data_IF_943007891880
#
_entry.id   IF_943007891880
#
_cell.length_a   1.000
_cell.length_b   1.000
_cell.length_c   1.000
_cell.angle_alpha   90.00
_cell.angle_beta   90.00
_cell.angle_gamma   90.00
#
_symmetry.space_group_name_H-M   'P 1'
#
loop_
_entity.id
_entity.type
_entity.pdbx_description
1 polymer ?
#
# COMPACT_ATOMS: atom_id res chain seq x y z
N UNK A 1 -4.17 27.25 -82.96
CA UNK A 1 -2.87 27.34 -81.71
C UNK A 1 -4.08 27.47 -80.41
N UNK A 2 -3.50 26.36 -79.70
CA UNK A 2 -3.45 26.09 -77.91
C UNK A 2 -3.84 24.34 -77.51
N UNK A 3 -2.73 24.36 -76.42
CA UNK A 3 -2.44 22.76 -76.84
C UNK A 3 -3.14 21.90 -75.41
N UNK A 4 -2.94 20.79 -75.79
CA UNK A 4 -3.04 19.31 -74.93
C UNK A 4 -2.52 19.80 -73.73
N UNK A 5 -2.46 19.04 -72.33
CA UNK A 5 -1.89 18.95 -71.44
C UNK A 5 -3.12 17.79 -70.18
N UNK A 6 -2.76 16.81 -69.69
CA UNK A 6 -2.04 16.15 -69.41
C UNK A 6 -2.95 15.83 -67.64
N UNK A 7 -2.98 14.89 -67.52
CA UNK A 7 -3.00 13.79 -66.39
C UNK A 7 -1.68 14.62 -65.08
N UNK A 8 -2.44 14.41 -63.80
CA UNK A 8 -1.87 14.82 -62.67
C UNK A 8 -2.62 14.00 -61.31
N UNK A 9 -2.06 12.84 -61.57
CA UNK A 9 -2.01 11.99 -59.93
C UNK A 9 -1.36 12.92 -58.96
N UNK A 10 -2.14 13.19 -57.93
CA UNK A 10 -1.52 13.29 -56.64
C UNK A 10 -1.94 12.51 -55.69
N UNK A 11 -0.81 11.84 -55.61
CA UNK A 11 -1.09 10.56 -54.86
C UNK A 11 -0.40 10.69 -53.08
N UNK A 12 -1.55 11.04 -52.52
CA UNK A 12 -1.52 12.11 -51.08
C UNK A 12 -0.60 10.62 -50.26
N UNK A 13 0.73 11.26 -50.01
CA UNK A 13 1.05 10.20 -49.00
C UNK A 13 0.94 10.90 -47.13
N UNK A 14 -0.01 9.89 -46.87
CA UNK A 14 -0.77 10.05 -45.50
C UNK A 14 0.48 9.48 -44.96
N UNK A 15 1.02 10.50 -43.96
CA UNK A 15 2.17 9.80 -43.00
C UNK A 15 1.43 9.58 -41.50
N UNK A 16 1.17 8.45 -41.39
CA UNK A 16 0.32 8.42 -40.25
C UNK A 16 1.33 7.95 -38.93
N UNK A 17 1.88 9.06 -38.18
CA UNK A 17 3.01 9.43 -37.29
C UNK A 17 1.36 8.05 -35.88
N UNK A 18 2.00 6.67 -35.70
CA UNK A 18 1.75 6.01 -34.88
C UNK A 18 2.39 6.54 -33.90
N UNK A 19 1.95 7.38 -32.39
CA UNK A 19 2.22 7.90 -31.19
C UNK A 19 1.59 6.77 -30.89
N UNK A 20 3.43 5.60 -30.40
CA UNK A 20 3.37 4.32 -29.90
C UNK A 20 2.86 4.90 -28.14
N UNK A 21 1.54 4.93 -27.94
CA UNK A 21 1.06 5.21 -26.56
C UNK A 21 1.76 3.64 -26.00
N UNK A 22 3.52 4.16 -25.57
CA UNK A 22 4.14 2.95 -24.73
C UNK A 22 3.12 2.90 -22.99
N UNK A 23 2.41 1.78 -22.98
CA UNK A 23 1.49 1.54 -21.59
C UNK A 23 2.92 1.12 -20.94
N UNK A 24 2.79 2.26 -19.41
CA UNK A 24 3.70 1.77 -19.08
C UNK A 24 3.98 -0.15 -18.34
N UNK A 25 5.12 -0.70 -18.72
CA UNK A 25 4.87 -1.87 -18.12
C UNK A 25 4.64 -1.95 -16.81
N UNK A 26 3.11 -2.71 -16.66
CA UNK A 26 2.99 -3.28 -15.42
C UNK A 26 4.21 -2.84 -14.19
N UNK A 27 4.89 -2.60 -13.56
CA UNK A 27 5.68 -3.64 -12.35
C UNK A 27 5.39 -5.11 -12.24
N UNK A 28 6.70 -5.29 -11.49
CA UNK A 28 6.74 -6.77 -10.77
C UNK A 28 5.54 -6.77 -10.01
N UNK A 29 4.04 -8.04 -10.19
CA UNK A 29 3.32 -7.60 -9.45
C UNK A 29 3.85 -7.22 -8.03
N UNK A 30 2.83 -6.94 -7.35
CA UNK A 30 3.30 -6.11 -5.88
C UNK A 30 2.37 -8.06 -4.64
N UNK A 31 3.20 -8.57 -4.12
CA UNK A 31 2.32 -9.44 -3.11
C UNK A 31 2.21 -8.49 -1.51
N UNK A 32 0.96 -8.53 -1.26
CA UNK A 32 0.02 -8.43 -0.08
C UNK A 32 0.25 -9.50 1.08
N UNK A 33 0.47 -9.25 2.26
CA UNK A 33 0.36 -10.30 3.50
C UNK A 33 -1.03 -9.96 3.73
N UNK A 34 -1.51 -10.32 3.46
CA UNK A 34 -3.23 -10.16 4.78
C UNK A 34 -2.89 -11.34 5.86
N UNK A 35 -3.12 -10.17 7.11
CA UNK A 35 -2.60 -11.14 7.71
C UNK A 35 -4.42 -10.39 8.78
N UNK A 36 -5.04 -11.55 9.67
CA UNK A 36 -6.18 -11.61 10.37
C UNK A 36 -6.45 -12.27 11.32
N UNK A 37 -5.28 -12.87 12.37
CA UNK A 37 -5.18 -13.45 13.52
C UNK A 37 -6.07 -12.51 14.74
N UNK A 38 -7.08 -12.71 15.27
CA UNK A 38 -7.38 -12.23 16.35
C UNK A 38 -7.30 -12.89 17.73
N UNK A 39 -6.91 -12.22 18.64
CA UNK A 39 -6.63 -12.56 19.89
C UNK A 39 -7.44 -12.25 21.69
N UNK A 40 -8.48 -11.11 20.61
CA UNK A 40 -9.65 -10.68 21.03
C UNK A 40 -11.14 -10.66 20.52
N UNK A 41 -11.79 -10.12 20.25
CA UNK A 41 -12.85 -9.86 19.45
C UNK A 41 -13.23 -10.38 18.01
N UNK A 42 -13.64 -11.77 17.02
CA UNK A 42 -13.32 -12.17 15.87
C UNK A 42 -14.60 -11.65 15.12
N UNK A 43 -14.07 -10.52 13.96
CA UNK A 43 -14.91 -10.12 12.60
C UNK A 43 -15.83 -11.10 12.16
N UNK A 44 -16.97 -11.11 12.02
CA UNK A 44 -17.43 -12.37 11.03
C UNK A 44 -17.22 -11.68 9.26
N UNK A 45 -16.91 -11.12 9.46
CA UNK A 45 -16.54 -10.55 7.87
C UNK A 45 -14.98 -10.28 7.19
N UNK A 46 -13.90 -11.23 8.14
CA UNK A 46 -12.89 -11.58 7.67
C UNK A 46 -12.54 -12.58 6.55
N UNK A 47 -13.59 -13.43 6.42
CA UNK A 47 -13.52 -14.69 5.50
C UNK A 47 -14.08 -13.94 4.02
N UNK A 48 -15.22 -12.63 4.40
CA UNK A 48 -15.52 -11.95 2.94
C UNK A 48 -14.43 -11.07 2.62
N UNK A 49 -14.29 -10.65 3.31
CA UNK A 49 -12.53 -9.46 3.35
C UNK A 49 -11.68 -9.94 2.05
N UNK A 50 -11.46 -11.21 2.88
CA UNK A 50 -10.45 -11.99 1.90
C UNK A 50 -10.68 -12.62 1.09
N UNK A 51 -11.49 -13.03 0.44
CA UNK A 51 -12.36 -13.44 -0.42
C UNK A 51 -11.94 -12.26 -1.61
N UNK A 52 -12.82 -11.05 -0.87
CA UNK A 52 -13.08 -9.79 -2.16
C UNK A 52 -11.60 -9.66 -2.60
N UNK A 53 -10.67 -9.32 -1.63
CA UNK A 53 -9.58 -8.82 -2.15
C UNK A 53 -8.77 -9.93 -2.99
N UNK A 54 -9.04 -11.13 -2.64
CA UNK A 54 -8.56 -11.97 -3.43
C UNK A 54 -9.04 -12.34 -5.32
N UNK A 55 -10.27 -12.12 -5.18
CA UNK A 55 -11.08 -11.76 -6.09
C UNK A 55 -10.61 -10.55 -7.06
N UNK A 56 -10.14 -9.36 -6.78
CA UNK A 56 -10.00 -8.13 -7.07
C UNK A 56 -8.38 -7.95 -7.36
N UNK A 57 -7.11 -8.96 -6.90
CA UNK A 57 -6.18 -8.74 -6.90
C UNK A 57 -5.35 -9.17 -8.15
N UNK A 58 -6.05 -9.28 -9.40
CA UNK A 58 -5.29 -9.53 -10.76
C UNK A 58 -5.82 -8.14 -11.27
N UNK A 59 -7.32 -7.68 -10.97
CA UNK A 59 -7.27 -6.31 -11.75
C UNK A 59 -6.44 -5.25 -11.21
N UNK A 60 -6.02 -5.42 -10.03
CA UNK A 60 -4.90 -4.14 -9.12
C UNK A 60 -3.78 -4.68 -9.58
N UNK A 61 -3.49 -5.86 -9.83
CA UNK A 61 -1.88 -6.69 -9.97
C UNK A 61 -1.03 -6.46 -8.73
N UNK A 62 -2.22 -6.95 -7.28
CA UNK A 62 -1.42 -7.51 -6.62
C UNK A 62 -2.00 -9.17 -6.48
N UNK A 63 -0.56 -9.82 -5.57
CA UNK A 63 -1.37 -11.23 -5.10
C UNK A 63 -1.35 -11.08 -4.00
N UNK A 64 -2.66 -11.26 -3.28
CA UNK A 64 -2.90 -11.14 -2.03
C UNK A 64 -2.71 -12.35 -1.18
N UNK A 65 -1.86 -12.97 -0.32
CA UNK A 65 -1.59 -14.01 0.12
C UNK A 65 -2.53 -13.58 1.72
N UNK A 66 -3.13 -15.02 2.28
CA UNK A 66 -3.78 -14.29 3.20
C UNK A 66 -3.09 -15.22 4.53
N UNK A 67 -2.93 -15.39 5.31
CA UNK A 67 -2.77 -15.80 6.83
C UNK A 67 -2.53 -15.63 7.97
N UNK A 68 -3.37 -16.78 8.68
CA UNK A 68 -3.56 -16.30 10.35
C UNK A 68 -2.22 -16.85 11.01
N UNK A 69 -1.82 -17.41 10.60
CA UNK A 69 -0.01 -17.94 11.80
C UNK A 69 1.10 -16.47 11.50
N UNK A 70 1.46 -16.64 12.90
CA UNK A 70 2.30 -15.69 13.22
C UNK A 70 3.20 -15.93 12.86
N UNK A 71 4.02 -17.08 12.70
CA UNK A 71 5.16 -17.64 12.30
C UNK A 71 5.86 -16.83 10.81
N UNK A 72 5.23 -16.23 10.35
CA UNK A 72 5.78 -15.69 9.38
C UNK A 72 6.13 -14.31 9.62
N UNK A 73 6.19 -13.49 10.77
CA UNK A 73 6.35 -13.07 11.58
C UNK A 73 7.98 -12.74 11.32
N UNK A 74 8.90 -13.08 10.61
CA UNK A 74 10.62 -13.44 10.83
C UNK A 74 10.86 -12.15 9.45
N UNK A 75 12.23 -11.98 9.46
CA UNK A 75 12.80 -11.02 8.63
C UNK A 75 12.54 -11.46 7.21
N UNK A 76 13.02 -13.39 7.29
CA UNK A 76 12.81 -13.85 5.89
C UNK A 76 11.57 -13.77 5.49
N UNK A 77 10.45 -14.35 6.65
CA UNK A 77 9.05 -14.41 5.73
C UNK A 77 8.72 -13.32 5.88
N UNK A 78 8.89 -12.14 5.73
CA UNK A 78 7.99 -10.62 5.36
C UNK A 78 9.22 -9.90 4.22
N UNK A 79 9.80 -10.16 3.99
CA UNK A 79 11.00 -9.62 3.39
C UNK A 79 10.61 -9.50 1.58
N UNK A 80 9.69 -10.69 1.57
CA UNK A 80 8.95 -10.85 0.03
C UNK A 80 7.60 -10.09 -0.20
N UNK A 81 7.44 -9.10 0.61
CA UNK A 81 5.81 -8.61 0.68
C UNK A 81 5.92 -7.10 0.30
N UNK A 82 5.96 -6.40 -0.50
CA UNK A 82 5.67 -5.11 -0.86
C UNK A 82 4.35 -4.16 0.20
N UNK A 83 3.50 -5.18 1.07
CA UNK A 83 2.72 -4.60 2.13
C UNK A 83 2.10 -5.32 2.86
N UNK A 84 1.77 -4.77 4.07
CA UNK A 84 1.62 -5.86 5.32
C UNK A 84 0.36 -5.21 5.50
N UNK A 85 -0.78 -6.21 5.77
CA UNK A 85 -2.57 -5.43 6.13
C UNK A 85 -2.58 -6.21 6.90
N UNK A 86 -3.11 -5.44 8.03
CA UNK A 86 -3.60 -5.94 9.30
C UNK A 86 -5.28 -5.78 8.96
N UNK A 87 -5.95 -6.76 8.91
CA UNK A 87 -6.73 -6.64 8.86
C UNK A 87 -7.79 -7.03 9.17
N UNK A 88 -9.00 -6.12 9.78
CA UNK A 88 -9.43 -6.80 11.31
C UNK A 88 -9.21 -7.78 12.52
N UNK A 89 -7.80 -7.78 12.31
CA UNK A 89 -7.14 -8.11 13.69
C UNK A 89 -6.95 -7.95 15.16
N UNK A 90 -7.25 -8.35 16.24
CA UNK A 90 -7.59 -7.73 17.42
C UNK A 90 -6.70 -8.79 18.52
N UNK A 91 -6.03 -7.54 19.22
CA UNK A 91 -5.64 -8.06 21.03
C UNK A 91 -3.65 -8.18 20.12
N UNK A 92 -3.09 -9.40 21.33
CA UNK A 92 -1.54 -9.24 21.06
C UNK A 92 -1.55 -10.81 20.38
N UNK A 93 -1.72 -10.24 18.64
CA UNK A 93 -1.64 -11.15 17.60
C UNK A 93 0.32 -11.48 17.71
N UNK A 94 1.21 -10.66 18.08
CA UNK A 94 2.59 -10.90 17.74
C UNK A 94 3.26 -11.31 19.03
N UNK A 95 4.04 -12.43 19.08
CA UNK A 95 4.66 -11.96 20.03
C UNK A 95 5.93 -10.78 19.78
N UNK A 96 7.30 -11.39 20.88
CA UNK A 96 7.84 -10.00 20.65
C UNK A 96 9.02 -10.43 19.64
N UNK A 97 9.24 -11.37 19.30
CA UNK A 97 10.04 -11.70 18.55
C UNK A 97 9.37 -11.39 17.24
N UNK A 98 8.18 -11.52 16.74
CA UNK A 98 7.12 -10.89 15.60
C UNK A 98 7.15 -9.50 15.20
N UNK A 99 6.99 -9.04 16.66
CA UNK A 99 6.99 -7.69 17.03
C UNK A 99 8.52 -6.91 16.06
N UNK A 100 9.44 -7.45 16.60
CA UNK A 100 10.65 -7.47 16.05
C UNK A 100 11.06 -7.09 14.76
N UNK A 101 10.55 -8.47 14.10
CA UNK A 101 10.60 -8.75 12.87
C UNK A 101 9.96 -7.70 12.43
N UNK A 102 8.06 -7.14 12.39
CA UNK A 102 7.43 -6.42 11.85
C UNK A 102 8.61 -4.55 12.36
N UNK A 103 9.03 -4.29 12.93
CA UNK A 103 9.30 -3.52 13.03
C UNK A 103 10.74 -3.41 12.07
N UNK A 104 11.45 -3.92 11.83
CA UNK A 104 12.79 -4.03 11.27
C UNK A 104 11.71 -3.97 9.46
N UNK A 105 10.53 -4.83 9.20
CA UNK A 105 10.45 -4.68 8.25
C UNK A 105 9.81 -3.68 7.55
N UNK A 106 9.49 -2.70 8.82
CA UNK A 106 8.90 -1.07 8.38
C UNK A 106 9.76 -0.78 8.25
N UNK A 107 11.61 -0.57 9.01
CA UNK A 107 12.22 0.30 9.09
C UNK A 107 13.44 -0.18 7.94
N UNK A 108 13.31 -1.12 6.93
CA UNK A 108 13.73 -1.42 5.74
C UNK A 108 13.00 -0.84 4.41
N UNK A 109 11.78 0.02 4.84
CA UNK A 109 10.90 0.81 3.44
C UNK A 109 9.36 0.24 3.26
N UNK A 110 9.45 -1.07 4.28
CA UNK A 110 8.07 -1.55 4.09
C UNK A 110 6.69 -1.05 4.29
N UNK A 111 6.10 -1.70 3.32
CA UNK A 111 4.78 -0.47 3.36
C UNK A 111 3.34 -1.22 4.49
N UNK A 112 2.32 -0.36 5.15
CA UNK A 112 1.32 -0.97 5.78
C UNK A 112 -0.01 -0.78 5.51
N UNK A 113 -1.18 -1.02 6.01
CA UNK A 113 -1.82 -1.20 6.04
C UNK A 113 -2.88 -1.49 7.18
N UNK A 114 -3.40 -0.89 8.05
CA UNK A 114 -4.61 -1.12 8.56
C UNK A 114 -6.04 -0.82 8.40
N UNK A 115 -6.53 -1.88 8.52
CA UNK A 115 -8.50 -1.67 8.23
C UNK A 115 -9.33 -2.11 9.55
N UNK A 116 -10.23 -1.44 9.85
CA UNK A 116 -10.87 -1.94 11.01
C UNK A 116 -10.39 -2.03 12.03
N UNK A 117 -10.74 -3.03 13.00
CA UNK A 117 -10.29 -3.46 14.43
C UNK A 117 -8.72 -3.67 14.19
N UNK A 118 -7.78 -3.36 13.23
CA UNK A 118 -6.47 -3.01 12.99
C UNK A 118 -5.67 -2.08 14.74
N UNK A 119 -6.82 -1.21 14.69
CA UNK A 119 -6.45 -0.33 15.75
C UNK A 119 -6.78 -1.12 17.15
N UNK A 120 -7.14 -1.71 17.51
CA UNK A 120 -7.22 -2.77 18.58
C UNK A 120 -6.52 -3.72 18.48
N UNK A 121 -5.21 -3.43 17.54
CA UNK A 121 -4.27 -4.72 17.89
C UNK A 121 -3.14 -4.15 18.59
N UNK A 122 -2.11 -5.12 19.07
CA UNK A 122 -0.94 -4.32 19.98
C UNK A 122 -0.99 -3.22 20.74
N UNK A 123 -1.46 -3.16 21.74
CA UNK A 123 -2.48 -2.03 22.11
C UNK A 123 -1.15 -1.35 23.21
N UNK A 124 -0.61 -2.09 23.49
CA UNK A 124 0.61 -1.50 24.59
C UNK A 124 2.48 -1.43 23.63
N UNK A 125 2.06 -1.72 21.84
CA UNK A 125 3.70 -1.87 21.01
C UNK A 125 3.81 -0.58 20.54
N UNK A 126 4.58 0.25 21.46
CA UNK A 126 4.83 1.99 21.04
C UNK A 126 4.96 2.14 19.30
N UNK A 127 5.69 1.01 18.70
CA UNK A 127 5.96 1.74 17.62
C UNK A 127 4.58 1.70 16.28
N UNK A 128 3.80 0.23 16.82
CA UNK A 128 2.62 -0.16 15.95
C UNK A 128 1.67 1.09 15.97
N UNK A 129 1.72 1.50 17.35
CA UNK A 129 1.14 2.71 17.51
C UNK A 129 0.81 3.78 16.74
N UNK A 130 2.07 4.44 16.40
CA UNK A 130 2.48 5.55 15.78
C UNK A 130 2.78 5.21 14.53
N UNK A 131 3.05 3.71 13.61
CA UNK A 131 2.79 3.15 12.51
C UNK A 131 1.27 3.38 12.13
N UNK A 132 0.70 2.70 12.87
CA UNK A 132 -1.33 2.69 12.57
C UNK A 132 -1.64 4.37 12.63
N UNK A 133 -1.63 5.30 13.54
CA UNK A 133 -1.27 6.40 13.93
C UNK A 133 -2.43 7.15 14.87
N UNK A 134 -3.60 5.97 15.34
CA UNK A 134 -3.98 6.01 16.48
C UNK A 134 -4.66 4.55 17.13
N UNK A 135 -4.70 3.95 18.10
CA UNK A 135 -5.39 3.21 18.88
C UNK A 135 -6.39 2.84 19.41
N UNK A 136 -7.74 1.94 19.08
CA UNK A 136 -9.12 2.16 19.46
C UNK A 136 -9.39 2.13 20.84
N UNK A 137 -10.64 3.18 21.13
CA UNK A 137 -11.18 3.47 22.43
C UNK A 137 -12.18 2.63 22.51
N UNK A 138 -13.28 3.14 22.10
CA UNK A 138 -14.82 2.81 21.67
C UNK A 138 -15.55 3.03 20.55
N UNK A 139 -16.91 2.80 20.24
CA UNK A 139 -17.46 2.60 19.26
C UNK A 139 -18.99 2.88 20.02
N UNK A 140 -20.23 3.61 19.29
CA UNK A 140 -21.86 2.99 19.80
C UNK A 140 -21.55 2.09 19.13
N UNK A 141 -23.48 1.71 19.24
CA UNK A 141 -23.32 0.23 18.65
C UNK A 141 -23.71 0.69 17.13
N UNK A 142 -23.75 -0.55 16.05
CA UNK A 142 -23.48 -0.30 14.59
C UNK A 142 -24.79 0.22 14.32
N UNK A 143 -24.59 1.00 13.74
CA UNK A 143 -25.51 2.06 12.89
C UNK A 143 -25.40 2.88 11.87
N UNK A 144 -26.32 3.50 10.91
CA UNK A 144 -25.98 4.67 10.15
C UNK A 144 -25.03 6.07 10.08
N UNK A 145 -24.12 5.74 9.50
CA UNK A 145 -24.05 7.48 9.34
C UNK A 145 -23.02 8.03 8.54
N UNK A 146 -22.70 9.10 8.22
CA UNK A 146 -22.30 9.97 7.47
C UNK A 146 -21.09 9.73 7.10
N UNK A 147 -20.47 9.65 6.33
CA UNK A 147 -18.90 9.59 6.13
C UNK A 147 -18.58 10.72 5.19
N UNK A 148 -17.74 11.96 5.48
CA UNK A 148 -17.43 13.38 4.92
C UNK A 148 -16.24 12.91 3.94
N UNK A 149 -15.94 13.35 2.77
CA UNK A 149 -14.86 12.55 2.25
C UNK A 149 -13.63 14.51 2.19
N UNK A 150 -12.85 14.27 3.20
CA UNK A 150 -12.14 15.72 3.30
C UNK A 150 -10.99 15.70 1.71
N UNK A 151 -10.54 14.85 1.78
CA UNK A 151 -9.79 14.94 0.08
C UNK A 151 -10.12 14.07 -0.71
N UNK A 152 -10.50 14.54 -1.75
CA UNK A 152 -11.21 13.74 -3.33
C UNK A 152 -10.23 13.49 -4.33
N UNK A 153 -8.97 13.88 -3.86
CA UNK A 153 -7.69 13.37 -5.15
C UNK A 153 -7.03 12.31 -4.37
N UNK A 154 -7.33 11.73 -3.37
CA UNK A 154 -6.12 10.50 -3.52
C UNK A 154 -6.89 9.25 -3.61
N UNK A 155 -6.91 8.50 -4.04
CA UNK A 155 -6.89 7.36 -5.24
C UNK A 155 -7.76 6.60 -3.69
N UNK A 156 -7.75 6.05 -2.77
CA UNK A 156 -8.88 5.75 -1.91
C UNK A 156 -10.42 6.20 -1.32
N UNK A 157 -10.28 7.79 -2.44
CA UNK A 157 -11.51 8.58 -2.17
C UNK A 157 -12.26 8.99 -3.24
N UNK A 158 -11.52 9.09 -4.29
CA UNK A 158 -11.41 9.78 -5.54
C UNK A 158 -12.79 9.36 -6.39
N UNK A 159 -13.49 8.24 -6.19
CA UNK A 159 -14.75 7.95 -6.19
C UNK A 159 -15.93 7.39 -5.42
N UNK A 160 -15.77 7.90 -4.20
CA UNK A 160 -16.90 8.26 -3.33
C UNK A 160 -17.42 9.62 -3.52
N UNK A 161 -18.81 9.42 -3.15
CA UNK A 161 -19.36 10.49 -2.71
C UNK A 161 -18.82 11.41 -1.68
N UNK A 162 -19.01 13.02 -1.68
CA UNK A 162 -18.95 14.09 -0.67
C UNK A 162 -19.44 13.40 0.45
N UNK A 163 -20.52 13.36 0.60
CA UNK A 163 -21.47 12.51 1.86
C UNK A 163 -21.36 11.21 1.28
N UNK A 164 -21.25 10.20 2.22
CA UNK A 164 -20.95 8.50 2.09
C UNK A 164 -21.86 7.82 3.23
N UNK A 165 -23.01 7.67 2.41
CA UNK A 165 -23.85 7.20 3.73
C UNK A 165 -23.59 5.77 4.05
N UNK A 166 -23.01 5.03 5.32
CA UNK A 166 -22.25 4.00 5.63
C UNK A 166 -23.11 3.73 6.67
N UNK A 167 -23.36 2.42 6.86
CA UNK A 167 -23.76 1.63 7.82
C UNK A 167 -22.11 0.85 8.82
N UNK A 168 -21.83 0.72 9.78
CA UNK A 168 -20.81 0.79 10.61
C UNK A 168 -20.88 1.41 12.28
N UNK A 169 -19.65 0.21 12.69
CA UNK A 169 -19.69 1.19 14.20
C UNK A 169 -18.45 2.02 14.01
N UNK A 170 -18.65 3.11 14.15
CA UNK A 170 -18.37 4.87 14.32
C UNK A 170 -17.24 4.84 15.94
N UNK A 171 -16.17 4.63 15.51
CA UNK A 171 -14.46 4.17 16.15
C UNK A 171 -14.30 5.79 16.62
N UNK A 172 -13.81 5.92 17.96
CA UNK A 172 -13.75 6.86 18.24
C UNK A 172 -11.71 6.38 18.97
N UNK A 173 -11.03 7.04 19.10
CA UNK A 173 -9.32 6.54 19.38
C UNK A 173 -8.70 7.07 20.65
N UNK A 174 -7.90 6.74 21.26
CA UNK A 174 -7.27 6.67 22.19
C UNK A 174 -6.05 8.30 21.87
N UNK A 175 -6.09 8.69 20.84
CA UNK A 175 -5.11 9.85 20.43
C UNK A 175 -5.65 10.29 19.31
N UNK A 176 -5.12 11.85 18.70
CA UNK A 176 -5.37 12.23 17.55
C UNK A 176 -4.14 11.88 16.31
N UNK A 177 -4.42 11.00 15.75
CA UNK A 177 -3.44 10.15 14.18
C UNK A 177 -2.56 11.49 13.60
N UNK A 178 -3.02 12.53 13.63
CA UNK A 178 -2.26 14.10 12.99
C UNK A 178 -1.08 14.09 14.48
N UNK A 179 -0.85 13.72 15.34
CA UNK A 179 -0.19 13.85 16.06
C UNK A 179 1.45 13.18 15.69
N UNK A 180 1.29 12.46 14.53
CA UNK A 180 2.06 11.43 14.11
C UNK A 180 2.62 11.58 12.50
N UNK A 181 2.23 13.25 12.81
CA UNK A 181 1.86 13.44 10.99
C UNK A 181 0.82 12.78 9.96
N UNK A 182 0.01 12.00 10.51
CA UNK A 182 -0.72 11.18 9.70
C UNK A 182 -1.81 12.61 8.93
N UNK A 183 -2.40 12.09 7.72
CA UNK A 183 -3.71 13.18 7.04
C UNK A 183 -4.67 12.28 7.17
N UNK A 184 -5.73 13.07 7.96
CA UNK A 184 -6.89 12.40 7.69
C UNK A 184 -7.84 12.54 5.92
N UNK A 185 -7.89 11.83 6.03
CA UNK A 185 -8.94 11.98 4.64
C UNK A 185 -10.48 11.66 4.61
N UNK A 186 -11.33 10.86 5.49
CA UNK A 186 -12.25 10.37 5.52
C UNK A 186 -12.81 11.01 7.42
N UNK A 187 -13.73 12.14 7.21
CA UNK A 187 -14.27 12.54 8.71
C UNK A 187 -15.93 11.65 9.39
N UNK A 188 -16.56 11.84 10.37
CA UNK A 188 -18.18 11.29 9.76
C UNK A 188 -18.61 12.71 10.45
N UNK A 189 -19.94 12.91 9.72
CA UNK A 189 -20.92 13.99 10.33
C UNK A 189 -21.71 13.41 11.61
N UNK A 190 -21.03 14.01 12.58
CA UNK A 190 -21.18 13.56 14.09
C UNK A 190 -22.63 13.88 15.03
N UNK A 191 -23.77 14.66 13.94
CA UNK A 191 -24.87 14.52 13.94
C UNK A 191 -25.98 13.60 12.93
N UNK A 192 -25.50 12.83 12.57
CA UNK A 192 -25.86 11.67 11.41
C UNK A 192 -26.44 10.39 12.43
N UNK A 193 -25.61 10.49 13.58
CA UNK A 193 -25.32 8.86 14.37
C UNK A 193 -25.67 9.61 15.59
N UNK A 194 -25.79 8.67 16.58
CA UNK A 194 -26.01 8.89 17.96
C UNK A 194 -25.00 8.04 19.20
N UNK A 195 -24.64 8.89 19.53
CA UNK A 195 -22.85 8.24 20.57
C UNK A 195 -23.31 9.04 21.76
N UNK A 196 -23.23 7.69 22.76
CA UNK A 196 -24.18 7.74 23.81
C UNK A 196 -22.77 7.76 24.89
N UNK A 197 -21.88 7.50 24.35
CA UNK A 197 -20.39 7.05 25.16
C UNK A 197 -19.74 8.46 25.61
N UNK A 198 -19.17 8.20 26.54
CA UNK A 198 -17.88 9.20 27.34
C UNK A 198 -16.72 9.54 26.63
N UNK A 199 -16.19 10.59 25.68
CA UNK A 199 -14.98 10.73 24.72
C UNK A 199 -13.96 10.90 25.82
N UNK A 200 -12.66 10.01 26.65
CA UNK A 200 -12.03 9.97 26.98
C UNK A 200 -10.32 10.44 26.75
N UNK A 201 -10.35 10.26 25.04
CA UNK A 201 -8.91 10.87 24.95
C UNK A 201 -9.77 11.44 23.92
N UNK A 202 -8.49 12.82 23.40
CA UNK A 202 -8.66 13.59 22.64
C UNK A 202 -7.96 13.14 20.90
N UNK A 203 -9.06 12.68 19.96
CA UNK A 203 -8.81 12.17 18.73
C UNK A 203 -8.59 13.16 17.95
N UNK A 204 -8.83 14.52 17.99
CA UNK A 204 -8.88 15.83 17.36
C UNK A 204 -9.83 15.91 16.26
N UNK A 205 -10.26 17.15 16.01
CA UNK A 205 -11.31 17.62 15.01
C UNK A 205 -10.67 17.97 13.74
N UNK A 206 -11.63 17.75 12.71
CA UNK A 206 -12.79 16.75 12.29
C UNK A 206 -12.29 15.22 12.65
N UNK A 207 -13.33 14.43 13.43
CA UNK A 207 -13.31 13.04 13.97
C UNK A 207 -12.76 12.20 13.06
N UNK A 208 -11.54 11.42 12.92
CA UNK A 208 -10.92 10.59 12.30
C UNK A 208 -11.70 9.40 11.83
N UNK A 209 -11.82 9.18 10.31
CA UNK A 209 -12.59 8.04 10.31
C UNK A 209 -11.33 7.38 9.41
N UNK A 210 -10.63 7.99 8.42
CA UNK A 210 -9.26 6.86 7.53
C UNK A 210 -8.50 8.01 7.19
N UNK A 211 -7.02 7.52 7.37
CA UNK A 211 -5.82 8.36 6.96
C UNK A 211 -4.40 7.62 6.84
N UNK A 212 -3.88 8.81 6.34
CA UNK A 212 -2.68 7.68 5.82
C UNK A 212 -1.34 8.47 5.91
N UNK A 213 -0.57 7.90 6.18
CA UNK A 213 1.17 8.64 6.66
C UNK A 213 2.13 8.26 5.23
N UNK A 214 2.53 9.76 4.55
CA UNK A 214 3.04 9.57 3.65
C UNK A 214 4.97 8.56 3.63
N UNK A 215 5.13 8.92 5.54
CA UNK A 215 6.49 8.71 5.86
C UNK A 215 5.98 7.69 7.20
N UNK A 216 5.46 6.41 7.10
CA UNK A 216 4.88 5.66 8.67
C UNK A 216 6.14 5.70 9.48
N UNK A 217 5.26 6.43 10.99
CA UNK A 217 5.39 7.26 11.76
C UNK A 217 6.39 6.06 12.63
N UNK A 218 6.22 4.38 12.55
CA UNK A 218 6.53 3.44 13.62
C UNK A 218 7.77 3.26 12.95
N UNK A 219 8.59 3.68 11.94
CA UNK A 219 10.13 4.00 11.95
C UNK A 219 10.54 4.52 12.93
N UNK A 220 12.27 3.48 12.97
CA UNK A 220 13.31 4.01 13.84
C UNK A 220 14.04 4.86 13.25
N UNK A 221 14.77 5.96 13.87
CA UNK A 221 15.29 6.62 13.68
C UNK A 221 16.84 5.71 12.40
N UNK A 222 16.66 6.84 11.30
CA UNK A 222 17.74 6.18 9.91
C UNK A 222 17.22 4.79 9.51
N UNK A 223 16.07 4.64 9.29
CA UNK A 223 15.17 3.40 8.51
C UNK A 223 14.80 4.30 7.89
N UNK A 224 14.52 3.51 6.53
CA UNK A 224 13.77 4.17 5.06
C UNK A 224 12.23 3.92 5.93
N UNK A 225 11.57 4.87 6.04
CA UNK A 225 9.59 5.04 5.92
C UNK A 225 9.25 4.50 4.25
N UNK A 226 8.34 3.56 4.12
CA UNK A 226 7.36 3.26 3.49
C UNK A 226 6.32 4.27 3.57
N UNK A 227 5.07 4.12 3.22
CA UNK A 227 3.60 4.40 3.10
C UNK A 227 2.88 3.34 4.36
N UNK A 228 1.51 4.32 5.01
CA UNK A 228 0.57 3.81 5.41
C UNK A 228 -0.61 4.47 5.37
N UNK A 229 -1.68 3.52 5.55
CA UNK A 229 -2.86 4.01 5.04
C UNK A 229 -3.86 2.90 6.53
N UNK A 230 -4.50 3.83 6.86
CA UNK A 230 -6.05 3.01 7.55
C UNK A 230 -7.32 3.75 7.07
N UNK A 231 -8.37 2.83 7.56
CA UNK A 231 -9.46 3.11 7.45
C UNK A 231 -10.41 2.27 8.85
N UNK A 232 -11.16 3.02 9.65
CA UNK A 232 -12.10 2.39 10.83
C UNK A 232 -12.98 1.55 10.29
N UNK A 233 -13.61 1.78 9.20
CA UNK A 233 -14.35 0.72 8.41
C UNK A 233 -14.38 -0.53 8.05
N UNK A 234 -15.31 -1.15 8.04
CA UNK A 234 -15.32 -2.67 7.58
C UNK A 234 -15.85 -3.50 7.96
N UNK A 235 -17.02 -3.68 9.22
CA UNK A 235 -17.49 -4.51 9.93
C UNK A 235 -18.22 -5.47 9.55
N UNK A 236 -19.00 -5.33 8.41
CA UNK A 236 -20.00 -5.92 8.01
C UNK A 236 -19.80 -6.35 6.64
N UNK A 237 -20.46 -7.76 6.11
CA UNK A 237 -20.32 -8.50 5.27
C UNK A 237 -20.70 -7.60 3.99
N UNK A 238 -21.78 -7.35 4.20
CA UNK A 238 -22.08 -6.05 3.29
C UNK A 238 -21.21 -5.12 2.63
N UNK A 239 -20.78 -4.36 3.52
CA UNK A 239 -19.14 -3.70 3.31
C UNK A 239 -18.28 -3.80 2.29
N UNK A 240 -18.02 -5.45 2.33
CA UNK A 240 -17.03 -5.70 1.46
C UNK A 240 -17.62 -6.61 0.22
N UNK A 241 -18.78 -6.34 -0.18
CA UNK A 241 -19.94 -6.39 -0.88
C UNK A 241 -19.87 -5.28 -2.28
N UNK A 242 -20.24 -4.00 -1.03
CA UNK A 242 -19.87 -2.45 -1.85
C UNK A 242 -19.05 -2.33 -2.53
N UNK A 243 -19.10 -1.72 -3.92
CA UNK A 243 -18.44 -1.32 -4.91
C UNK A 243 -17.32 -0.34 -4.53
N UNK A 244 -18.12 0.83 -3.50
CA UNK A 244 -17.50 1.98 -3.28
C UNK A 244 -16.58 1.89 -1.90
N UNK A 245 -16.66 0.90 -1.43
CA UNK A 245 -15.82 0.39 -0.10
C UNK A 245 -14.92 -0.22 -0.40
N UNK A 246 -14.79 -1.01 -1.53
CA UNK A 246 -14.09 -1.66 -2.58
C UNK A 246 -13.05 -1.29 -3.14
N UNK A 247 -13.40 0.19 -3.54
CA UNK A 247 -12.79 0.88 -4.28
C UNK A 247 -11.95 1.65 -3.25
N UNK A 248 -12.45 2.30 -2.01
CA UNK A 248 -11.63 3.15 -1.51
C UNK A 248 -10.67 2.01 -0.40
N UNK A 249 -10.86 0.83 -0.23
CA UNK A 249 -10.19 -0.40 -0.11
C UNK A 249 -8.30 -0.63 -1.32
N UNK A 250 -8.94 -0.91 -2.27
CA UNK A 250 -8.16 -1.11 -3.74
C UNK A 250 -7.47 0.35 -3.97
N UNK A 251 -8.12 1.70 -3.74
CA UNK A 251 -7.14 2.71 -3.88
C UNK A 251 -6.66 2.99 -2.67
N UNK A 252 -6.71 2.69 -1.33
CA UNK A 252 -5.68 2.79 -0.08
C UNK A 252 -4.54 1.77 -0.42
N UNK A 253 -4.64 0.92 -0.77
CA UNK A 253 -3.75 -0.22 -0.91
C UNK A 253 -2.67 0.30 -2.05
N UNK A 254 -3.11 0.58 -3.10
CA UNK A 254 -2.45 1.14 -4.39
C UNK A 254 -1.95 2.22 -4.05
N UNK A 255 -2.04 3.03 -3.55
CA UNK A 255 -1.21 4.39 -3.30
C UNK A 255 -0.21 3.87 -1.97
N UNK A 256 -0.40 3.42 -1.38
CA UNK A 256 0.52 2.83 -0.34
C UNK A 256 1.78 2.02 -1.16
N UNK A 257 1.54 1.54 -2.11
CA UNK A 257 2.39 0.45 -3.24
C UNK A 257 3.00 1.57 -3.74
N UNK A 258 2.73 2.66 -3.78
CA UNK A 258 3.88 3.60 -4.74
C UNK A 258 4.56 4.38 -3.75
N UNK A 259 5.16 3.94 -2.58
CA UNK A 259 6.10 4.50 -1.69
C UNK A 259 7.33 4.57 -2.58
N UNK A 260 7.42 3.99 -3.39
CA UNK A 260 9.07 3.67 -3.85
C UNK A 260 10.18 2.98 -3.07
N UNK A 261 9.31 2.75 -2.07
CA UNK A 261 10.13 1.92 -1.00
C UNK A 261 10.20 0.17 -1.28
N UNK A 262 9.94 -0.67 -1.78
CA UNK A 262 9.66 -1.71 -1.92
C UNK A 262 9.78 -2.18 -3.36
N UNK A 263 10.42 -3.75 -3.61
CA UNK A 263 11.12 -4.07 -4.93
C UNK A 263 9.87 -4.05 -5.84
N UNK A 264 8.30 -3.81 -5.58
CA UNK A 264 7.15 -3.96 -6.45
C UNK A 264 7.55 -2.45 -7.60
N UNK A 265 8.77 -1.27 -7.00
CA UNK A 265 8.33 -0.11 -7.57
C UNK A 265 9.63 0.23 -7.32
N UNK A 266 10.77 -0.34 -6.80
CA UNK A 266 12.21 -0.06 -6.74
C UNK A 266 12.84 -1.20 -6.36
N UNK A 267 13.49 -1.94 -8.02
CA UNK A 267 14.39 -3.26 -7.61
C UNK A 267 15.34 -2.68 -6.65
N UNK A 268 16.23 -2.16 -5.84
CA UNK A 268 16.82 -1.90 -5.34
C UNK A 268 16.54 -1.58 -3.50
N UNK A 269 15.28 -1.69 -3.26
CA UNK A 269 14.90 -1.90 -2.22
C UNK A 269 15.03 -2.94 -1.67
N UNK A 270 15.06 -2.85 -0.50
CA UNK A 270 15.26 -4.28 0.68
C UNK A 270 14.20 -4.98 1.22
N UNK A 271 13.27 -4.67 0.85
CA UNK A 271 12.09 -5.72 1.22
C UNK A 271 10.78 -5.66 -0.32
N UNK A 272 9.90 -6.23 -0.16
CA UNK A 272 9.56 -6.77 -1.58
C UNK A 272 10.08 -7.67 -2.50
N UNK A 273 8.27 -7.93 -3.40
CA UNK A 273 8.46 -8.64 -4.53
C UNK A 273 9.50 -8.09 -5.43
N UNK A 274 10.91 -9.24 -5.14
CA UNK A 274 11.37 -8.38 -6.28
C UNK A 274 11.61 -9.07 -7.44
N UNK A 275 10.64 -9.83 -7.82
CA UNK A 275 10.20 -10.66 -9.41
C UNK A 275 11.36 -11.31 -10.19
N UNK A 276 12.03 -12.02 -9.60
CA UNK A 276 12.69 -13.11 -10.07
C UNK A 276 12.29 -13.25 -11.52
N UNK A 277 13.08 -12.52 -12.59
CA UNK A 277 13.24 -12.75 -14.23
C UNK A 277 13.59 -14.42 -14.19
N UNK A 278 12.94 -15.06 -13.89
CA UNK A 278 13.31 -16.45 -14.23
C UNK A 278 13.23 -16.94 -15.86
N UNK A 279 14.74 -16.18 -15.76
CA UNK A 279 15.31 -16.69 -17.39
C UNK A 279 15.47 -18.45 -16.96
N UNK A 280 14.83 -19.12 -17.20
CA UNK A 280 14.89 -20.79 -16.97
C UNK A 280 15.40 -21.29 -17.90
N UNK A 281 16.75 -20.71 -18.37
CA UNK A 281 17.38 -22.01 -19.66
C UNK A 281 17.18 -23.59 -18.67
N UNK A 282 15.91 -23.62 -19.11
CA UNK A 282 16.13 -25.52 -19.06
C UNK A 282 17.63 -26.04 -19.64
N UNK A 283 18.93 -26.61 -19.05
CA UNK A 283 19.86 -27.06 -19.41
C UNK A 283 19.36 -28.41 -18.10
N UNK A 284 18.58 -29.57 -18.74
CA UNK A 284 18.67 -30.76 -17.64
C UNK A 284 19.88 -31.33 -18.33
N UNK A 285 21.15 -31.58 -17.51
CA UNK A 285 22.16 -33.17 -17.21
C UNK A 285 23.08 -32.94 -16.42
N UNK A 286 23.31 -33.58 -15.38
CA UNK A 286 23.56 -34.74 -14.73
C UNK A 286 23.83 -35.13 -13.30
N UNK A 287 23.60 -36.30 -12.86
CA UNK A 287 24.12 -37.26 -11.90
C UNK A 287 24.69 -36.81 -10.96
N UNK A 288 24.29 -37.23 -10.14
CA UNK A 288 24.66 -36.92 -8.21
C UNK A 288 25.35 -38.21 -8.18
N UNK A 289 27.18 -38.24 -7.73
CA UNK A 289 27.41 -39.18 -7.45
C UNK A 289 28.22 -38.91 -5.65
N UNK A 290 28.09 -39.16 -4.44
CA UNK A 290 28.64 -38.90 -3.32
C UNK A 290 29.86 -39.34 -3.36
N UNK A 291 31.00 -39.05 -2.53
CA UNK A 291 31.96 -39.16 -1.61
C UNK A 291 32.15 -38.60 -1.16
N UNK A 292 32.54 -38.67 0.06
CA UNK A 292 33.10 -38.17 1.32
C UNK A 292 34.17 -37.52 1.55
N UNK A 293 34.60 -36.90 2.13
CA UNK A 293 35.78 -36.44 3.72
C UNK A 293 35.63 -35.12 4.13
N UNK A 294 36.34 -35.43 5.45
CA UNK A 294 36.15 -34.45 6.63
C UNK A 294 37.65 -33.23 6.51
N UNK A 295 37.37 -32.36 6.77
CA UNK A 295 38.44 -32.02 8.18
C UNK A 295 38.75 -30.18 8.19
N UNK A 296 38.96 -29.54 9.55
CA UNK A 296 39.47 -28.58 10.30
C UNK A 296 40.27 -27.90 10.35
N UNK A 297 39.88 -26.22 10.70
CA UNK A 297 41.04 -25.38 10.91
C UNK A 297 41.50 -24.63 10.40
N UNK A 298 40.89 -23.30 10.76
CA UNK A 298 41.43 -22.02 11.61
C UNK A 298 42.44 -20.28 10.89
N UNK A 299 42.32 -19.65 11.24
CA UNK A 299 43.11 -18.58 11.45
C UNK A 299 43.18 -17.70 10.08
N UNK A 300 43.14 -16.23 10.35
CA UNK A 300 43.30 -15.11 10.87
C UNK A 300 43.21 -13.45 10.46
N UNK A 301 42.66 -13.02 10.73
CA UNK A 301 43.54 -11.25 11.01
C UNK A 301 44.28 -10.70 9.36
N UNK A 302 43.56 -9.30 9.14
CA UNK A 302 44.03 -8.34 9.65
C UNK A 302 43.56 -7.02 8.48
N UNK A 303 44.03 -6.00 9.03
CA UNK A 303 43.50 -4.71 8.41
C UNK A 303 43.91 -4.21 7.36
N UNK A 304 43.44 -3.40 7.23
CA UNK A 304 44.05 -1.81 6.87
C UNK A 304 43.20 -1.01 6.67
N UNK A 305 43.53 0.19 6.39
CA UNK A 305 42.45 1.59 6.52
C UNK A 305 43.33 2.80 5.22
N UNK A 306 42.35 4.23 5.51
CA UNK A 306 42.18 4.95 4.93
C UNK A 306 41.99 5.01 3.37
N UNK A 307 41.54 6.02 2.75
CA UNK A 307 41.71 7.67 3.28
C UNK A 307 40.80 8.42 2.45
N UNK A 308 40.00 9.71 2.84
CA UNK A 308 39.07 10.15 2.32
C UNK A 308 39.68 11.29 1.29
N UNK A 309 38.59 12.08 0.33
CA UNK A 309 38.70 13.07 -0.86
C UNK A 309 37.34 13.62 -0.63
N UNK A 310 37.98 14.95 -0.08
CA UNK A 310 36.75 16.20 -0.81
C UNK A 310 36.79 16.34 -1.89
N UNK A 311 35.56 17.31 -2.46
CA UNK A 311 35.41 18.23 -3.22
C UNK A 311 34.27 17.90 -4.39
N UNK A 312 33.58 18.56 -4.46
CA UNK A 312 32.77 19.98 -4.84
C UNK A 312 31.39 20.27 -5.67
N UNK A 313 31.33 21.08 -5.05
CA UNK A 313 29.89 21.54 -5.32
C UNK A 313 29.20 21.60 -7.15
N UNK A 314 27.99 21.43 -7.23
CA UNK A 314 27.49 22.43 -8.43
C UNK A 314 26.18 22.41 -8.59
N UNK A 315 25.83 23.12 -8.27
CA UNK A 315 24.04 23.73 -8.75
C UNK A 315 23.56 23.28 -10.18
N UNK A 316 22.99 22.91 -10.56
CA UNK A 316 22.22 23.65 -12.21
C UNK A 316 20.77 23.56 -11.76
N UNK A 317 19.84 24.09 -11.03
CA UNK A 317 18.89 24.67 -11.34
C UNK A 317 17.95 24.83 -13.26
N UNK A 318 17.39 23.97 -13.24
CA UNK A 318 16.35 23.65 -14.45
C UNK A 318 14.81 23.75 -14.41
N UNK A 319 14.36 24.57 -14.40
CA UNK A 319 12.67 24.98 -14.34
C UNK A 319 11.80 24.42 -15.39
N UNK A 320 10.75 23.84 -15.71
CA UNK A 320 9.49 24.97 -16.60
C UNK A 320 10.04 23.89 -18.07
N UNK A 321 9.34 22.41 -17.94
CA UNK A 321 7.90 21.94 -19.08
C UNK A 321 7.42 20.91 -18.34
N UNK A 322 5.92 21.37 -17.42
CA UNK A 322 4.95 20.88 -16.72
C UNK A 322 3.94 21.43 -17.77
N UNK A 323 3.59 21.13 -18.63
CA UNK A 323 2.10 22.03 -19.49
C UNK A 323 1.95 21.58 -21.13
N UNK A 324 2.09 20.03 -21.44
CA UNK A 324 1.93 19.39 -22.52
C UNK A 324 0.69 17.69 -22.30
N UNK A 325 1.28 17.07 -20.78
CA UNK A 325 1.06 15.84 -20.76
C UNK A 325 -0.37 15.53 -20.01
N UNK A 326 -1.46 16.41 -20.29
CA UNK A 326 -2.71 16.74 -19.38
C UNK A 326 -3.81 16.37 -20.67
N UNK A 327 -3.27 16.65 -22.11
CA UNK A 327 -4.34 16.35 -23.24
C UNK A 327 -4.55 15.03 -23.90
N UNK A 328 -3.97 14.29 -23.30
CA UNK A 328 -4.09 12.64 -24.23
C UNK A 328 -4.33 11.89 -23.51
N UNK A 329 -4.77 12.18 -21.98
CA UNK A 329 -5.81 10.32 -21.52
C UNK A 329 -6.98 10.83 -21.74
N UNK A 330 -7.40 11.86 -21.91
CA UNK A 330 -8.84 12.23 -21.84
C UNK A 330 -9.73 11.53 -23.47
N UNK A 331 -8.79 11.42 -24.39
CA UNK A 331 -9.53 11.08 -25.64
C UNK A 331 -9.38 9.52 -26.19
N UNK A 332 -8.59 8.56 -25.08
CA UNK A 332 -9.06 7.41 -24.86
C UNK A 332 -10.21 6.63 -24.05
N UNK A 333 -10.71 7.28 -23.45
CA UNK A 333 -11.91 6.80 -23.09
C UNK A 333 -13.18 7.13 -23.25
N UNK A 334 -13.43 7.81 -24.27
CA UNK A 334 -14.75 8.26 -25.18
C UNK A 334 -14.93 7.54 -26.34
N UNK A 335 -13.73 6.78 -27.00
CA UNK A 335 -14.43 5.92 -28.45
C UNK A 335 -14.44 4.27 -27.84
N UNK A 336 -14.66 3.43 -26.66
CA UNK A 336 -15.30 2.68 -26.49
C UNK A 336 -16.38 2.42 -25.73
N UNK A 337 -17.61 3.51 -26.16
CA UNK A 337 -19.09 3.05 -26.38
C UNK A 337 -19.39 3.81 -27.49
N UNK A 338 -19.86 3.56 -28.45
CA UNK A 338 -20.95 3.60 -30.02
C UNK A 338 -20.50 2.36 -30.97
#
# INVERSE_FOLDING_TARGET
MIPTTTSGLVSLLLLTLLSTCTIPAFGTTARALVYTATAAFRHDSIPTAVQALQAKGSAANVDFVHTEDKGVFTDQGLEGYDVVIFLSTTGEVLDDTGKTAFQNYLNNGGNFVGIHSASDTLNTTAFYGKELGAYFDYHPELQNATIIVLDASHPSTESLPTDWPVRDEIYNFKSDPRSVGAIVILTVDESSYTDGGTRRFDQGEPHPIAWYQEHGAGVTSGGTAGRSFYTSLGHLNETWEDELFMGHILGGIQWTLQANTTRAFNSSALVGNGGTTSSSSASASASASASSTSSVSETASASSSAAVRFAETSSMTFAVVLGVAIAIAVTCLTTLQL
#
